data_IF_235914326682
#
_entry.id   IF_235914326682
#
_cell.length_a   1.000
_cell.length_b   1.000
_cell.length_c   1.000
_cell.angle_alpha   90.00
_cell.angle_beta   90.00
_cell.angle_gamma   90.00
#
_symmetry.space_group_name_H-M   'P 1'
#
loop_
_entity.id
_entity.type
_entity.pdbx_description
1 polymer ?
#
# COMPACT_ATOMS: atom_id res chain seq x y z
N UNK A 1 4.91 9.82 8.93
CA UNK A 1 5.58 9.25 8.23
C UNK A 1 5.07 9.02 6.57
N UNK A 2 5.05 9.88 5.92
CA UNK A 2 5.12 9.46 4.18
C UNK A 2 5.26 8.36 4.04
N UNK A 3 5.02 7.52 3.40
CA UNK A 3 5.13 6.30 2.45
C UNK A 3 5.07 6.04 1.28
N UNK A 4 5.84 6.14 0.15
CA UNK A 4 5.93 5.91 -1.24
C UNK A 4 5.65 4.52 -1.75
N UNK A 5 4.66 4.23 -2.04
CA UNK A 5 4.24 2.82 -2.76
C UNK A 5 4.19 2.63 -3.98
N UNK A 6 4.66 1.75 -4.34
CA UNK A 6 4.70 1.88 -6.18
C UNK A 6 4.12 0.74 -6.47
N UNK A 7 3.09 0.95 -7.52
CA UNK A 7 1.70 -0.21 -8.00
C UNK A 7 1.90 -0.08 -9.30
N UNK A 8 1.21 -1.40 -10.00
CA UNK A 8 0.79 -1.78 -11.09
C UNK A 8 -0.07 -1.00 -11.86
N UNK A 9 -0.42 -0.11 -12.88
CA UNK A 9 -1.10 0.73 -14.26
C UNK A 9 -2.34 -0.49 -13.78
N UNK A 10 -3.68 0.14 -13.32
CA UNK A 10 -4.40 -1.15 -13.62
C UNK A 10 -5.04 -2.00 -12.24
N UNK A 11 -3.91 -2.15 -11.32
CA UNK A 11 -4.29 -2.84 -10.19
C UNK A 11 -5.80 -2.65 -9.24
N UNK A 12 -5.79 -3.46 -8.56
CA UNK A 12 -7.02 -3.22 -8.10
C UNK A 12 -6.70 -3.26 -6.64
N UNK A 13 -6.30 -2.26 -6.24
CA UNK A 13 -5.22 -1.77 -4.87
C UNK A 13 -6.46 -2.58 -3.56
N UNK A 14 -5.94 -2.96 -2.80
CA UNK A 14 -6.20 -3.31 -1.15
C UNK A 14 -5.42 -2.68 0.00
N UNK A 15 -5.83 -1.93 1.11
CA UNK A 15 -5.49 -1.57 2.38
C UNK A 15 -5.62 -2.58 2.35
N UNK A 16 -4.37 -3.05 3.36
CA UNK A 16 -4.23 -3.79 5.02
C UNK A 16 -3.69 -3.49 6.15
N UNK A 17 -4.31 -4.03 7.03
CA UNK A 17 -4.50 -3.76 8.57
C UNK A 17 -3.69 -4.66 9.37
N UNK A 18 -3.53 -4.58 10.18
CA UNK A 18 -2.87 -5.58 11.45
C UNK A 18 -4.57 -6.35 11.97
N UNK A 19 -3.90 -8.44 12.22
CA UNK A 19 -4.96 -8.08 12.62
C UNK A 19 -6.31 -7.64 13.91
N UNK A 20 -7.07 -7.56 13.10
CA UNK A 20 -8.17 -7.03 14.50
C UNK A 20 -9.54 -8.02 14.24
N UNK A 21 -10.58 -7.99 15.56
CA UNK A 21 -11.74 -8.09 15.38
C UNK A 21 -12.54 -7.87 15.30
N UNK A 22 -12.48 -6.39 15.36
CA UNK A 22 -13.37 -5.33 15.14
C UNK A 22 -13.85 -5.07 13.81
N UNK A 23 -14.76 -4.60 13.28
CA UNK A 23 -15.41 -4.05 11.79
C UNK A 23 -14.45 -2.79 12.31
N UNK A 24 -14.18 -1.53 11.07
CA UNK A 24 -13.16 -0.78 11.27
C UNK A 24 -13.54 0.57 9.76
N UNK A 25 -13.81 1.53 9.96
CA UNK A 25 -13.94 1.90 8.55
C UNK A 25 -12.94 3.16 8.57
N UNK A 26 -11.91 3.66 7.40
CA UNK A 26 -10.68 4.75 6.94
C UNK A 26 -11.28 5.04 6.17
N UNK A 27 -10.98 6.56 6.26
CA UNK A 27 -11.49 7.53 4.72
C UNK A 27 -9.79 7.61 4.22
N UNK A 28 -10.16 7.37 2.72
CA UNK A 28 -9.65 7.55 2.04
C UNK A 28 -9.41 9.18 1.24
N UNK A 29 -8.53 9.97 1.34
CA UNK A 29 -8.43 11.48 0.70
C UNK A 29 -7.20 11.48 0.08
N UNK A 30 -7.59 11.97 -1.47
CA UNK A 30 -6.77 12.32 -2.29
C UNK A 30 -6.41 13.78 -1.81
N UNK A 31 -5.17 14.16 -1.18
CA UNK A 31 -4.76 15.28 -0.89
C UNK A 31 -4.59 16.23 -1.70
N UNK A 32 -4.60 16.44 -3.12
CA UNK A 32 -4.42 17.23 -4.16
C UNK A 32 -5.76 17.65 -4.66
N UNK A 33 -7.16 16.71 -4.55
CA UNK A 33 -8.19 16.86 -5.08
C UNK A 33 -9.24 17.21 -4.51
N UNK A 34 -8.86 16.85 -2.96
CA UNK A 34 -9.25 16.33 -2.17
C UNK A 34 -10.88 15.51 -2.11
N UNK A 35 -10.76 14.96 -3.34
CA UNK A 35 -11.90 13.75 -3.14
C UNK A 35 -11.46 12.45 -2.11
N UNK A 36 -12.93 12.12 -1.39
CA UNK A 36 -13.04 11.02 -0.52
C UNK A 36 -13.60 9.70 -0.65
N UNK A 37 -12.95 8.86 -0.46
CA UNK A 37 -13.90 7.30 -0.70
C UNK A 37 -13.92 6.77 0.88
N UNK A 38 -14.87 6.00 1.11
CA UNK A 38 -14.88 5.18 2.04
C UNK A 38 -14.55 3.37 2.10
N UNK A 39 -13.68 2.80 2.81
CA UNK A 39 -13.52 1.89 2.93
C UNK A 39 -13.51 0.88 4.32
N UNK A 40 -14.57 -0.19 4.33
CA UNK A 40 -14.72 -0.97 5.20
C UNK A 40 -13.91 -2.42 5.66
N UNK A 41 -13.09 -2.26 6.66
CA UNK A 41 -12.79 -3.71 7.01
C UNK A 41 -13.62 -3.88 7.94
N UNK A 42 -13.98 -5.34 7.18
CA UNK A 42 -15.42 -6.37 8.35
C UNK A 42 -14.45 -6.82 9.24
N UNK A 43 -15.12 -7.40 10.25
CA UNK A 43 -14.42 -7.92 11.72
C UNK A 43 -13.67 -9.47 11.22
N UNK A 44 -12.66 -9.29 11.86
CA UNK A 44 -11.60 -10.73 11.94
C UNK A 44 -10.70 -9.80 10.44
N UNK A 45 -11.46 -9.45 9.28
CA UNK A 45 -10.54 -9.21 7.97
C UNK A 45 -9.38 -8.49 8.26
N UNK A 46 -8.41 -8.61 7.63
CA UNK A 46 -7.50 -7.97 7.46
C UNK A 46 -7.04 -6.99 6.40
N UNK A 47 -7.60 -7.18 5.05
CA UNK A 47 -7.75 -6.49 3.92
C UNK A 47 -9.51 -6.07 3.48
N UNK A 48 -9.04 -4.59 2.95
CA UNK A 48 -10.08 -3.92 2.33
C UNK A 48 -9.84 -3.42 0.86
N UNK A 49 -10.76 -3.64 0.02
CA UNK A 49 -10.78 -3.08 -1.19
C UNK A 49 -10.48 -1.52 -1.72
N UNK A 50 -9.56 -0.98 -1.98
CA UNK A 50 -9.41 0.52 -2.32
C UNK A 50 -10.60 0.92 -2.75
N UNK A 51 -11.41 2.45 -1.90
CA UNK A 51 -12.34 2.96 -2.48
C UNK A 51 -12.60 3.68 -4.03
N UNK A 52 -13.76 2.92 -4.64
CA UNK A 52 -14.17 3.12 -6.26
C UNK A 52 -14.30 4.28 -6.66
N UNK A 53 -15.11 5.19 -5.60
CA UNK A 53 -14.59 6.63 -5.97
C UNK A 53 -12.93 6.99 -6.12
N UNK A 54 -12.42 6.59 -5.36
CA UNK A 54 -10.77 7.30 -5.68
C UNK A 54 -10.37 6.55 -6.81
N UNK A 55 -9.54 7.26 -7.94
CA UNK A 55 -9.00 6.94 -8.48
C UNK A 55 -7.29 6.49 -8.14
N UNK A 56 -6.50 5.35 -8.31
CA UNK A 56 -5.07 5.27 -8.26
C UNK A 56 -4.60 6.47 -8.71
N UNK A 57 -3.34 7.04 -8.52
CA UNK A 57 -3.03 8.12 -10.13
C UNK A 57 -1.32 8.28 -9.57
N UNK A 58 -0.71 8.18 -10.49
CA UNK A 58 0.96 8.26 -9.96
C UNK A 58 1.58 9.73 -9.28
N UNK A 59 2.15 10.08 -8.45
CA UNK A 59 2.41 10.63 -8.07
C UNK A 59 1.65 11.64 -7.35
N UNK A 60 0.71 10.97 -6.52
CA UNK A 60 -0.36 11.11 -5.44
C UNK A 60 -0.55 11.03 -4.21
N UNK A 61 -0.32 12.38 -3.73
CA UNK A 61 -0.41 11.95 -2.04
C UNK A 61 -1.72 11.13 -1.84
N UNK A 62 -1.94 10.46 -0.53
CA UNK A 62 -3.34 10.04 -0.16
C UNK A 62 -3.04 9.95 1.33
N UNK A 63 -3.92 10.72 2.10
CA UNK A 63 -4.15 10.55 3.52
C UNK A 63 -5.71 9.13 4.33
N UNK A 64 -5.05 8.35 4.63
CA UNK A 64 -5.71 7.34 5.58
C UNK A 64 -6.14 7.92 6.96
N UNK A 65 -7.13 8.18 6.67
CA UNK A 65 -7.93 8.79 8.20
C UNK A 65 -8.80 7.48 9.17
N UNK A 66 -8.41 7.31 9.99
CA UNK A 66 -9.01 5.80 10.29
C UNK A 66 -10.17 6.69 11.97
N UNK A 67 -10.54 5.94 12.56
CA UNK A 67 -11.82 6.54 13.73
C UNK A 67 -10.91 6.53 14.87
N UNK A 68 -11.21 7.45 16.09
CA UNK A 68 -10.65 8.24 16.60
C UNK A 68 -9.23 7.79 17.62
N UNK A 69 -8.67 8.52 17.80
CA UNK A 69 -7.26 8.17 18.63
C UNK A 69 -5.87 7.55 17.79
N UNK A 70 -6.54 7.37 15.94
CA UNK A 70 -5.54 7.10 15.77
C UNK A 70 -4.76 7.63 14.77
N UNK A 71 -3.45 8.08 15.06
CA UNK A 71 -2.61 8.43 13.79
C UNK A 71 -3.27 8.88 12.46
N UNK A 72 -3.05 9.99 11.53
CA UNK A 72 -2.96 10.11 10.51
C UNK A 72 -1.84 9.10 9.90
N UNK A 73 -2.44 8.65 8.27
CA UNK A 73 -1.20 7.59 7.53
C UNK A 73 -1.27 8.76 6.56
N UNK A 74 -0.18 9.13 6.04
CA UNK A 74 -0.31 9.34 4.55
C UNK A 74 0.68 8.55 3.58
N UNK A 75 0.25 8.45 2.50
CA UNK A 75 0.85 7.80 1.07
C UNK A 75 0.93 8.39 0.09
N UNK A 76 2.55 8.22 -0.66
CA UNK A 76 2.47 8.71 -1.94
C UNK A 76 2.39 7.21 -3.10
N UNK A 77 1.40 7.49 -4.08
CA UNK A 77 1.54 6.52 -4.94
C UNK A 77 2.42 6.79 -6.26
N UNK A 78 2.75 5.32 -6.70
CA UNK A 78 3.89 5.74 -8.12
C UNK A 78 3.42 4.55 -8.55
N UNK A 79 3.09 4.81 -10.28
CA UNK A 79 2.01 4.23 -10.67
C UNK A 79 3.26 3.54 -11.65
N UNK A 80 3.39 2.47 -11.90
CA UNK A 80 4.57 1.60 -12.98
C UNK A 80 3.36 0.88 -14.07
N UNK A 81 3.82 1.20 -14.97
CA UNK A 81 3.03 0.90 -16.69
C UNK A 81 2.94 -1.01 -16.20
N UNK A 82 3.94 -1.08 -16.05
CA UNK A 82 4.06 -3.08 -15.50
C UNK A 82 5.17 -3.13 -14.25
N UNK A 83 4.75 -4.09 -13.60
CA UNK A 83 5.85 -4.16 -13.26
C UNK A 83 6.80 -4.80 -13.62
N UNK A 84 8.14 -4.97 -12.75
CA UNK A 84 9.75 -5.43 -13.00
C UNK A 84 10.11 -6.69 -12.96
N UNK A 85 10.44 -7.04 -13.94
CA UNK A 85 11.00 -8.52 -13.52
C UNK A 85 12.16 -8.51 -11.93
N UNK A 86 12.07 -9.87 -11.67
CA UNK A 86 12.54 -10.17 -10.37
C UNK A 86 14.20 -10.08 -10.46
N UNK A 87 14.91 -9.61 -11.41
CA UNK A 87 15.81 -9.16 -11.48
C UNK A 87 16.34 -7.66 -11.32
N UNK A 88 14.88 -6.94 -12.05
CA UNK A 88 15.45 -5.27 -11.65
C UNK A 88 14.40 -4.81 -10.73
N UNK A 89 13.75 -5.63 -10.12
CA UNK A 89 12.77 -4.90 -8.92
C UNK A 89 13.37 -4.22 -7.93
N UNK A 90 14.62 -4.76 -7.83
CA UNK A 90 15.16 -3.65 -5.98
C UNK A 90 15.66 -2.40 -6.89
N UNK A 91 15.91 -2.33 -8.32
CA UNK A 91 16.61 -1.10 -9.13
C UNK A 91 15.50 -0.31 -9.08
N UNK A 92 14.62 -0.90 -9.48
CA UNK A 92 13.26 0.36 -10.10
C UNK A 92 12.32 0.32 -8.35
N UNK A 93 12.25 -0.22 -7.41
CA UNK A 93 11.86 0.51 -5.89
C UNK A 93 13.09 1.04 -5.74
N UNK A 94 13.82 1.17 -5.69
CA UNK A 94 15.46 2.18 -5.00
C UNK A 94 14.73 3.71 -5.82
N UNK A 95 15.01 3.28 -7.34
CA UNK A 95 14.79 4.80 -8.43
C UNK A 95 13.62 5.28 -8.21
N UNK A 96 12.56 4.34 -7.06
CA UNK A 96 11.34 5.38 -7.57
C UNK A 96 11.15 5.45 -5.97
N UNK A 97 11.85 5.60 -4.72
CA UNK A 97 11.55 5.67 -3.15
C UNK A 97 10.86 4.70 -2.99
N UNK A 98 10.38 3.34 -3.63
CA UNK A 98 9.27 2.70 -3.12
C UNK A 98 9.98 1.62 -1.76
N UNK A 99 10.70 2.44 -0.47
CA UNK A 99 11.57 1.71 0.19
C UNK A 99 10.97 0.85 1.09
N UNK A 100 9.19 0.86 1.40
CA UNK A 100 9.15 -0.48 2.26
C UNK A 100 8.87 -1.76 1.15
N UNK A 101 8.56 -1.53 0.19
CA UNK A 101 8.46 -2.37 -0.71
C UNK A 101 10.04 -3.43 -0.96
N UNK A 102 11.06 -2.32 -1.19
CA UNK A 102 12.29 -2.73 -1.15
C UNK A 102 12.85 -3.28 0.10
N UNK A 103 12.65 -2.68 1.36
CA UNK A 103 13.09 -3.65 2.44
C UNK A 103 11.81 -5.13 2.67
N UNK A 104 10.80 -4.88 2.45
CA UNK A 104 10.35 -6.46 2.40
C UNK A 104 10.76 -7.23 1.05
N UNK A 105 10.92 -7.02 -0.03
CA UNK A 105 11.26 -7.64 -0.89
C UNK A 105 12.48 -8.55 -0.51
N UNK A 106 13.79 -7.69 -0.53
CA UNK A 106 15.06 -8.23 0.92
C UNK A 106 14.85 -9.07 1.63
N UNK A 107 13.79 -8.90 2.31
CA UNK A 107 13.66 -9.77 3.89
C UNK A 107 13.04 -11.15 3.28
N UNK A 108 11.80 -11.10 2.43
CA UNK A 108 11.40 -11.74 1.83
C UNK A 108 12.65 -12.85 0.84
N UNK A 109 13.74 -12.68 0.24
CA UNK A 109 14.39 -13.20 -0.59
C UNK A 109 15.51 -13.99 0.57
N UNK A 110 15.32 -13.25 1.85
CA UNK A 110 16.53 -13.39 2.69
C UNK A 110 16.20 -14.79 3.49
N UNK A 111 14.86 -14.38 3.68
CA UNK A 111 13.95 -15.63 4.28
C UNK A 111 13.76 -16.90 3.62
N UNK A 112 13.53 -16.61 2.53
CA UNK A 112 12.98 -17.72 1.34
C UNK A 112 14.65 -18.61 1.36
N UNK A 113 15.86 -18.00 1.36
CA UNK A 113 17.07 -18.74 1.33
C UNK A 113 16.96 -19.92 2.27
N UNK A 114 16.27 -19.69 3.60
CA UNK A 114 16.39 -20.41 5.11
C UNK A 114 15.84 -21.48 4.93
N UNK A 115 14.86 -21.67 3.67
CA UNK A 115 13.77 -22.78 3.58
C UNK A 115 14.00 -23.89 2.37
N UNK A 116 14.94 -23.80 2.28
CA UNK A 116 15.32 -24.75 1.04
C UNK A 116 16.76 -25.48 1.73
N UNK A 117 16.99 -25.38 3.57
CA UNK A 117 18.33 -25.92 3.86
C UNK A 117 17.71 -26.64 4.55
N UNK A 118 16.59 -27.79 5.14
CA UNK A 118 16.24 -28.47 5.74
C UNK A 118 15.76 -29.91 4.92
#
# INVERSE_FOLDING_TARGET
MNSTICVEKGAKLQLQRASSQAADRVTVVDLTTAERGEVEFAAGSQVAVWPAGIAPRDDRAYALLAPENRPRRQLTLRVLDSLPGEDSVLAELAARDCKYQFDAWVKEKMAGGKRKAS
#
